data_IF_626904695401
#
_entry.id   IF_626904695401
#
_cell.length_a   1.000
_cell.length_b   1.000
_cell.length_c   1.000
_cell.angle_alpha   90.00
_cell.angle_beta   90.00
_cell.angle_gamma   90.00
#
_symmetry.space_group_name_H-M   'P 1'
#
loop_
_entity.id
_entity.type
_entity.pdbx_description
1 polymer ?
#
# COMPACT_ATOMS: atom_id res chain seq x y z
N UNK A 1 32.79 -5.89 8.45
CA UNK A 1 31.57 -5.53 8.55
C UNK A 1 31.06 -5.89 6.47
N UNK A 2 29.82 -6.48 6.33
CA UNK A 2 30.07 -6.38 4.68
C UNK A 2 29.57 -5.29 4.55
N UNK A 3 29.94 -4.39 3.48
CA UNK A 3 29.67 -3.34 2.46
C UNK A 3 28.40 -3.62 1.72
N UNK A 4 27.43 -3.06 2.37
CA UNK A 4 26.38 -3.19 1.77
C UNK A 4 25.82 -2.23 0.92
N UNK A 5 25.60 -2.25 -0.65
CA UNK A 5 25.33 -1.68 -1.69
C UNK A 5 24.04 -0.68 -1.16
N UNK A 6 24.11 0.64 -2.08
CA UNK A 6 22.24 1.32 -1.30
C UNK A 6 21.02 0.68 -1.58
N UNK A 7 21.04 -0.28 -2.50
CA UNK A 7 20.01 -0.76 -3.40
C UNK A 7 19.77 -2.24 -2.60
N UNK A 8 20.61 -2.93 -1.86
CA UNK A 8 20.56 -3.98 -1.05
C UNK A 8 19.91 -3.54 0.31
N UNK A 9 20.31 -2.59 0.93
CA UNK A 9 19.30 -1.84 1.68
C UNK A 9 18.49 -1.96 1.83
N UNK A 10 17.95 -1.41 0.26
CA UNK A 10 16.58 -0.57 0.35
C UNK A 10 15.63 -1.75 -0.08
N UNK A 11 16.49 -3.44 -0.67
CA UNK A 11 15.69 -4.13 -0.81
C UNK A 11 15.12 -4.50 0.57
N UNK A 12 15.93 -5.05 1.37
CA UNK A 12 15.89 -5.57 2.65
C UNK A 12 14.74 -4.66 3.51
N UNK A 13 14.93 -3.22 3.80
CA UNK A 13 13.95 -2.38 4.28
C UNK A 13 12.64 -2.37 3.10
N UNK A 14 12.39 -2.64 2.20
CA UNK A 14 10.92 -2.82 1.62
C UNK A 14 10.64 -4.33 2.00
N UNK A 15 11.27 -5.24 1.77
CA UNK A 15 10.67 -6.22 2.06
C UNK A 15 10.35 -6.18 4.06
N UNK A 16 11.02 -5.60 4.87
CA UNK A 16 10.71 -4.88 6.41
C UNK A 16 9.02 -4.72 6.26
N UNK A 17 9.10 -3.36 5.40
CA UNK A 17 7.95 -2.88 5.05
C UNK A 17 6.85 -3.44 4.72
N UNK A 18 6.76 -4.44 4.06
CA UNK A 18 5.80 -4.94 3.81
C UNK A 18 5.38 -6.18 4.46
N UNK A 19 6.43 -6.85 5.17
CA UNK A 19 5.41 -7.37 6.36
C UNK A 19 5.07 -7.03 7.79
N UNK A 20 5.58 -5.51 7.67
CA UNK A 20 5.10 -5.02 8.60
C UNK A 20 3.50 -4.32 7.86
N UNK A 21 3.44 -4.01 7.29
CA UNK A 21 2.06 -3.33 6.65
C UNK A 21 1.20 -4.55 6.57
N UNK A 22 1.20 -5.38 6.19
CA UNK A 22 0.14 -6.93 5.80
C UNK A 22 0.30 -7.13 7.50
N UNK A 23 0.97 -7.12 8.67
CA UNK A 23 0.77 -7.57 9.45
C UNK A 23 -0.01 -6.60 10.43
N UNK A 24 0.01 -4.91 10.15
CA UNK A 24 -0.78 -3.91 10.16
C UNK A 24 -2.17 -3.70 10.04
N UNK A 25 -2.16 -4.38 8.62
CA UNK A 25 -3.44 -3.81 7.81
C UNK A 25 -3.54 -2.36 7.66
N UNK A 26 -2.36 -1.71 7.63
CA UNK A 26 -2.19 -0.36 7.12
C UNK A 26 -2.36 -0.19 5.86
N UNK A 27 -1.71 -0.89 5.28
CA UNK A 27 -1.31 -1.09 3.45
C UNK A 27 -1.50 -0.05 2.47
N UNK A 28 -0.27 1.34 3.51
CA UNK A 28 -0.53 2.49 3.32
C UNK A 28 1.03 2.37 1.44
N UNK A 29 2.17 2.15 2.30
CA UNK A 29 3.58 2.43 1.34
C UNK A 29 2.86 0.82 0.19
N UNK A 30 2.19 0.09 0.51
CA UNK A 30 2.27 -1.24 -0.81
C UNK A 30 1.59 -0.61 -1.62
N UNK A 31 -0.11 -0.02 -0.80
CA UNK A 31 -0.68 0.74 -1.88
C UNK A 31 -0.30 1.90 -2.99
N UNK A 32 0.68 2.98 -2.30
CA UNK A 32 1.86 3.80 -2.87
C UNK A 32 2.64 3.10 -3.94
N UNK A 33 2.99 1.61 -3.45
CA UNK A 33 3.94 1.12 -4.46
C UNK A 33 3.45 0.75 -5.95
N UNK A 34 2.07 0.47 -5.64
CA UNK A 34 1.46 -0.45 -6.52
C UNK A 34 1.00 0.40 -7.55
N UNK A 35 0.56 1.99 -6.91
CA UNK A 35 0.10 2.98 -7.71
C UNK A 35 1.29 3.49 -8.85
N UNK A 36 2.59 3.94 -8.23
CA UNK A 36 3.87 3.97 -8.55
C UNK A 36 4.34 3.28 -10.24
N UNK A 37 4.20 1.87 -9.34
CA UNK A 37 4.56 0.31 -10.43
C UNK A 37 3.61 0.97 -11.47
N UNK A 38 2.51 1.23 -11.22
CA UNK A 38 1.17 0.85 -12.42
C UNK A 38 1.72 2.49 -13.55
N UNK A 39 1.32 3.07 -12.89
CA UNK A 39 2.27 4.99 -13.55
C UNK A 39 3.66 4.26 -14.31
N UNK A 40 4.90 3.45 -13.72
CA UNK A 40 6.22 3.54 -14.58
C UNK A 40 5.73 2.15 -15.89
N UNK A 41 4.30 1.12 -15.35
CA UNK A 41 4.21 0.45 -16.61
C UNK A 41 3.31 0.73 -17.94
N UNK A 42 2.97 1.97 -17.51
CA UNK A 42 2.61 3.43 -18.90
C UNK A 42 3.53 3.67 -19.04
N UNK A 43 4.14 4.50 -18.83
CA UNK A 43 5.01 5.17 -19.23
C UNK A 43 5.68 4.38 -19.97
N UNK A 44 6.07 2.92 -19.63
CA UNK A 44 6.95 1.91 -20.27
C UNK A 44 6.57 1.77 -21.33
N UNK A 45 5.04 1.32 -21.52
CA UNK A 45 4.50 0.82 -22.12
C UNK A 45 3.41 2.01 -23.42
N UNK A 46 3.61 3.30 -22.77
CA UNK A 46 3.23 4.53 -23.79
C UNK A 46 4.80 5.22 -24.79
N UNK A 47 5.77 4.83 -23.71
CA UNK A 47 7.04 5.61 -24.24
C UNK A 47 6.99 7.36 -24.19
N UNK A 48 5.93 7.74 -23.11
CA UNK A 48 5.36 9.30 -23.27
C UNK A 48 5.10 9.59 -21.92
N UNK A 49 5.64 10.32 -21.80
CA UNK A 49 5.63 10.92 -19.88
C UNK A 49 4.78 12.30 -20.15
N UNK A 50 3.31 11.80 -19.52
CA UNK A 50 2.22 12.48 -19.31
C UNK A 50 2.06 13.13 -17.74
N UNK A 51 2.80 14.25 -16.98
CA UNK A 51 2.49 14.60 -15.65
C UNK A 51 1.10 14.25 -15.22
N UNK A 52 -0.04 15.12 -15.91
CA UNK A 52 -1.54 15.13 -15.47
C UNK A 52 -2.45 13.80 -15.74
N UNK A 53 -1.79 12.73 -16.88
CA UNK A 53 -2.04 11.53 -16.79
C UNK A 53 -1.89 10.96 -15.89
N UNK A 54 -0.25 10.95 -15.72
CA UNK A 54 0.52 9.97 -14.29
C UNK A 54 -0.05 10.09 -13.37
N UNK A 55 0.00 11.10 -12.84
CA UNK A 55 -0.48 12.03 -11.38
C UNK A 55 -2.45 11.21 -11.08
N UNK A 56 -2.73 11.42 -12.36
CA UNK A 56 -4.16 10.59 -12.04
C UNK A 56 -4.57 9.31 -11.88
N UNK A 57 -3.68 8.69 -12.79
CA UNK A 57 -3.55 6.90 -12.85
C UNK A 57 -3.12 6.60 -11.13
N UNK A 58 -1.86 7.09 -10.53
CA UNK A 58 -1.27 6.96 -9.70
C UNK A 58 -2.44 7.19 -8.75
N UNK A 59 -3.25 8.53 -8.51
CA UNK A 59 -4.39 8.61 -7.37
C UNK A 59 -5.43 7.45 -7.68
N UNK A 60 -6.07 7.31 -8.63
CA UNK A 60 -6.96 6.08 -8.73
C UNK A 60 -6.77 4.54 -8.43
N UNK A 61 -5.24 4.40 -9.04
CA UNK A 61 -4.47 3.19 -8.18
C UNK A 61 -4.01 2.71 -6.97
N UNK A 62 -3.67 3.79 -6.59
CA UNK A 62 -2.90 3.68 -5.04
C UNK A 62 -4.56 3.73 -4.28
N UNK A 63 -5.43 4.70 -4.37
CA UNK A 63 -6.60 4.62 -3.84
C UNK A 63 -7.52 3.32 -3.64
N UNK A 64 -7.40 2.85 -5.09
CA UNK A 64 -8.32 1.17 -5.31
C UNK A 64 -7.61 0.37 -4.97
N UNK A 65 -6.20 0.38 -4.54
CA UNK A 65 -5.52 -0.80 -4.28
C UNK A 65 -5.09 -1.00 -2.53
N UNK A 66 -5.86 0.50 -2.30
CA UNK A 66 -6.14 0.58 -0.71
C UNK A 66 -6.86 -0.27 -0.18
N UNK A 67 -8.45 0.66 -1.06
CA UNK A 67 -9.39 -0.35 -0.48
C UNK A 67 -9.24 -1.33 -1.15
N UNK A 68 -9.07 -1.78 -2.02
CA UNK A 68 -8.66 -3.75 -2.38
C UNK A 68 -8.38 -4.05 -1.22
N UNK A 69 -6.90 -4.06 -0.85
CA UNK A 69 -6.40 -4.66 0.08
C UNK A 69 -6.48 -4.48 1.92
N UNK A 70 -7.32 -3.46 2.32
CA UNK A 70 -8.15 -2.83 3.56
C UNK A 70 -9.81 -3.96 3.33
N UNK A 71 -10.00 -4.02 2.35
CA UNK A 71 -11.41 -4.91 2.11
C UNK A 71 -10.96 -6.41 2.27
N UNK A 72 -10.31 -6.76 1.55
CA UNK A 72 -9.31 -8.22 1.47
C UNK A 72 -8.86 -8.73 2.78
N UNK A 73 -8.31 -7.98 3.21
CA UNK A 73 -7.51 -8.02 4.57
C UNK A 73 -8.27 -7.74 6.05
N UNK A 74 -9.50 -7.25 5.97
CA UNK A 74 -10.37 -6.81 7.00
C UNK A 74 -10.67 -8.12 7.67
N UNK A 75 -9.24 -8.01 9.13
CA UNK A 75 -9.80 -9.02 10.16
C UNK A 75 -10.95 -8.99 10.99
N UNK A 76 -11.64 -9.74 11.28
CA UNK A 76 -12.99 -10.31 11.80
C UNK A 76 -12.42 -9.36 13.62
N UNK A 77 -11.44 -9.08 14.11
CA UNK A 77 -11.23 -8.56 15.03
C UNK A 77 -10.95 -6.78 15.10
N UNK A 78 -11.06 -6.01 13.98
CA UNK A 78 -11.24 -4.76 13.43
C UNK A 78 -12.54 -4.04 14.15
N UNK A 79 -14.01 -5.07 13.70
CA UNK A 79 -14.95 -4.79 14.62
C UNK A 79 -15.12 -5.06 16.30
N UNK A 80 -14.60 -4.80 17.17
CA UNK A 80 -14.60 -4.78 18.42
C UNK A 80 -16.12 -4.34 18.81
N UNK A 81 -17.12 -4.77 18.43
CA UNK A 81 -18.80 -4.73 18.57
C UNK A 81 -18.39 -4.57 20.85
N UNK A 82 -18.52 -3.51 21.40
CA UNK A 82 -18.21 -3.16 22.72
C UNK A 82 -19.49 -3.96 23.08
N UNK A 83 -18.68 -4.91 24.12
CA UNK A 83 -20.13 -6.04 24.14
C UNK A 83 -20.79 -5.76 25.72
N UNK A 84 -20.73 -4.36 26.29
CA UNK A 84 -21.50 -3.80 27.30
C UNK A 84 -22.14 -2.49 26.60
N UNK A 85 -22.92 -2.17 26.08
CA UNK A 85 -23.19 -0.93 26.08
C UNK A 85 -23.41 -0.52 27.30
N UNK A 86 -23.50 0.37 27.84
CA UNK A 86 -24.03 1.53 29.43
C UNK A 86 -25.53 1.66 28.93
N UNK A 87 -25.76 1.61 27.84
CA UNK A 87 -27.10 2.52 27.71
C UNK A 87 -28.30 1.82 27.72
N UNK A 88 -27.76 0.18 28.00
CA UNK A 88 -28.71 -0.68 27.73
C UNK A 88 -29.59 -0.71 29.70
N UNK A 89 -29.41 0.61 30.62
CA UNK A 89 -30.82 0.54 31.58
C UNK A 89 -31.75 1.63 31.52
#
# INVERSE_FOLDING_TARGET
>A
MMDLQPYEMALILGVVILALEMITGVFICLSLAIGLFSVALIEFLSQNFHLERDVLIFAVVAMGAFIGLRLTFRSKGDVKTAREDVNDY
#
